data_IF_495026551346
#
_entry.id   IF_495026551346
#
_cell.length_a   1.000
_cell.length_b   1.000
_cell.length_c   1.000
_cell.angle_alpha   90.00
_cell.angle_beta   90.00
_cell.angle_gamma   90.00
#
_symmetry.space_group_name_H-M   'P 1'
#
loop_
_entity.id
_entity.type
_entity.pdbx_description
1 polymer ?
#
# COMPACT_ATOMS: atom_id res chain seq x y z
N UNK A 1 5.44 -15.02 8.72
CA UNK A 1 5.46 -14.86 7.70
C UNK A 1 4.96 -15.04 6.68
N UNK A 2 3.14 -14.91 6.96
CA UNK A 2 2.13 -14.91 5.56
C UNK A 2 2.55 -14.48 4.12
N UNK A 3 2.15 -14.94 3.47
CA UNK A 3 1.85 -14.82 1.91
C UNK A 3 1.03 -13.41 2.08
N UNK A 4 1.38 -12.21 1.63
CA UNK A 4 0.40 -11.02 1.27
C UNK A 4 -0.69 -10.87 0.31
N UNK A 5 -2.16 -10.88 0.46
CA UNK A 5 -2.83 -10.94 -0.62
C UNK A 5 -2.34 -9.72 -2.10
N UNK A 6 -3.09 -10.33 -2.63
CA UNK A 6 -3.01 -9.37 -4.02
C UNK A 6 -4.54 -8.38 -4.00
N UNK A 7 -4.42 -7.18 -3.11
CA UNK A 7 -5.65 -6.55 -3.09
C UNK A 7 -6.10 -5.47 -4.04
N UNK A 8 -6.99 -5.10 -4.08
CA UNK A 8 -7.76 -3.77 -4.72
C UNK A 8 -8.47 -3.28 -3.80
N UNK A 9 -7.90 -1.71 -3.61
CA UNK A 9 -8.47 -0.77 -2.53
C UNK A 9 -9.53 0.17 -3.39
N UNK A 10 -10.36 0.52 -3.32
CA UNK A 10 -11.35 1.77 -4.14
C UNK A 10 -11.29 2.78 -3.84
N UNK A 11 -10.10 3.77 -3.06
CA UNK A 11 -9.70 5.27 -3.06
C UNK A 11 -9.48 5.95 -3.98
N UNK A 12 -8.94 5.52 -5.50
CA UNK A 12 -8.76 5.87 -6.70
C UNK A 12 -10.13 5.80 -8.06
N UNK A 13 -10.55 4.38 -7.32
CA UNK A 13 -11.81 4.31 -8.15
C UNK A 13 -13.04 5.33 -7.77
N UNK A 14 -13.06 5.54 -6.60
CA UNK A 14 -14.22 6.03 -6.01
C UNK A 14 -14.04 7.46 -5.34
N UNK A 15 -12.66 7.59 -4.39
CA UNK A 15 -13.07 8.49 -3.32
C UNK A 15 -13.79 8.33 -2.73
N UNK A 16 -14.56 9.03 -1.68
CA UNK A 16 -15.98 9.34 -0.96
C UNK A 16 -17.58 9.13 -1.93
N UNK A 17 -17.51 9.16 -3.31
CA UNK A 17 -18.16 8.95 -3.67
C UNK A 17 -18.64 7.26 -4.49
N UNK A 18 -18.87 6.63 -3.41
CA UNK A 18 -19.20 5.06 -3.67
C UNK A 18 -20.89 5.09 -2.40
N UNK A 19 -21.40 3.56 -2.78
CA UNK A 19 -22.47 3.02 -2.32
C UNK A 19 -21.93 1.16 -2.33
N UNK A 20 -22.69 0.69 -2.09
CA UNK A 20 -22.82 -0.91 -1.98
C UNK A 20 -22.66 -1.40 -3.21
N UNK A 21 -23.60 -0.47 -4.14
CA UNK A 21 -23.43 -1.70 -5.62
C UNK A 21 -22.52 -1.33 -6.30
N UNK A 22 -21.56 -0.48 -6.22
CA UNK A 22 -20.17 -0.10 -6.54
C UNK A 22 -19.31 -0.71 -6.18
N UNK A 23 -19.35 -0.82 -4.48
CA UNK A 23 -18.68 -1.79 -4.37
C UNK A 23 -18.30 -3.12 -4.45
N UNK A 24 -19.65 -3.83 -4.65
CA UNK A 24 -19.98 -5.02 -4.79
C UNK A 24 -19.51 -5.39 -6.96
N UNK A 25 -19.91 -4.05 -7.49
CA UNK A 25 -19.40 -4.25 -9.01
C UNK A 25 -18.09 -4.53 -9.02
N UNK A 26 -17.01 -3.59 -8.32
CA UNK A 26 -15.73 -3.91 -7.94
C UNK A 26 -15.07 -5.24 -7.61
N UNK A 27 -15.89 -5.61 -5.96
CA UNK A 27 -15.73 -7.01 -5.88
C UNK A 27 -16.22 -8.06 -6.64
N UNK A 28 -17.25 -8.29 -7.81
CA UNK A 28 -16.87 -8.81 -9.03
C UNK A 28 -16.08 -9.32 -10.13
N UNK A 29 -15.46 -8.36 -10.49
CA UNK A 29 -15.05 -7.76 -11.28
C UNK A 29 -12.61 -8.28 -10.92
N UNK A 30 -12.90 -8.04 -9.42
CA UNK A 30 -11.99 -8.49 -8.87
C UNK A 30 -11.70 -10.33 -8.51
N UNK A 31 -12.72 -10.65 -8.29
CA UNK A 31 -13.16 -12.17 -8.09
C UNK A 31 -12.93 -12.23 -9.58
N UNK A 32 -13.44 -12.15 -10.65
CA UNK A 32 -13.07 -12.93 -11.87
C UNK A 32 -11.46 -12.50 -12.27
N UNK A 33 -10.62 -11.24 -11.95
CA UNK A 33 -9.42 -11.30 -12.28
C UNK A 33 -8.84 -11.93 -11.30
N UNK A 34 -9.25 -13.02 -10.32
CA UNK A 34 -8.48 -13.87 -9.27
C UNK A 34 -7.77 -12.87 -8.39
N UNK A 35 -8.29 -11.84 -7.89
CA UNK A 35 -7.54 -11.22 -6.38
C UNK A 35 -7.86 -11.77 -5.68
N UNK A 36 -6.90 -11.07 -4.50
CA UNK A 36 -7.54 -12.17 -2.85
C UNK A 36 -8.29 -11.19 -2.58
N UNK A 37 -8.47 -9.85 -2.75
CA UNK A 37 -9.12 -9.12 -1.50
C UNK A 37 -9.79 -7.89 -1.81
N UNK A 38 -10.16 -7.29 -1.48
CA UNK A 38 -10.80 -5.76 -1.31
C UNK A 38 -10.83 -5.62 0.15
N UNK A 39 -10.11 -3.85 -0.23
CA UNK A 39 -9.93 -2.79 1.20
C UNK A 39 -11.10 -2.01 0.44
N UNK A 40 -11.93 -1.41 1.71
CA UNK A 40 -12.90 -0.21 1.53
C UNK A 40 -11.99 0.64 1.97
N UNK A 41 -11.71 2.06 1.60
CA UNK A 41 -10.48 2.84 1.84
C UNK A 41 -11.94 3.80 2.63
N UNK A 42 -11.78 5.15 3.22
CA UNK A 42 -12.26 6.48 3.31
C UNK A 42 -13.38 6.43 2.86
N UNK A 43 -14.34 6.81 4.15
CA UNK A 43 -15.89 7.34 4.14
C UNK A 43 -16.60 6.33 4.07
N UNK A 44 -16.54 5.27 4.56
CA UNK A 44 -17.29 4.44 5.49
C UNK A 44 -18.08 4.48 6.28
N UNK A 45 -17.97 5.29 7.28
CA UNK A 45 -18.40 5.93 8.56
C UNK A 45 -18.82 6.93 8.92
N UNK A 46 -19.85 7.26 9.83
CA UNK A 46 -20.74 8.57 10.25
C UNK A 46 -20.97 9.33 9.38
N UNK A 47 -20.63 10.79 9.17
CA UNK A 47 -20.95 11.68 8.08
C UNK A 47 -19.80 11.96 7.10
N UNK A 48 -19.19 10.87 6.83
CA UNK A 48 -17.71 11.20 6.00
C UNK A 48 -17.84 10.98 4.80
N UNK A 49 -18.27 12.02 3.90
CA UNK A 49 -18.62 12.16 2.21
C UNK A 49 -17.45 13.37 1.87
N UNK A 50 -16.33 13.60 3.28
CA UNK A 50 -15.67 14.87 2.63
C UNK A 50 -14.30 14.46 3.37
N UNK A 51 -13.07 15.69 3.18
CA UNK A 51 -12.09 15.74 4.41
C UNK A 51 -12.41 16.40 5.41
N UNK A 52 -13.46 17.36 5.51
CA UNK A 52 -14.06 18.08 6.78
C UNK A 52 -14.14 17.31 7.59
N UNK A 53 -15.01 16.44 7.59
CA UNK A 53 -16.28 15.69 8.43
C UNK A 53 -16.09 14.48 9.49
N UNK A 54 -16.08 13.80 10.17
CA UNK A 54 -16.51 12.78 10.68
C UNK A 54 -15.52 11.44 11.00
N UNK A 55 -14.09 11.95 11.17
CA UNK A 55 -13.21 11.43 12.10
C UNK A 55 -13.47 11.34 13.28
N UNK A 56 -13.69 10.11 13.77
CA UNK A 56 -13.83 9.89 15.34
C UNK A 56 -14.79 8.82 15.25
N UNK A 57 -16.18 9.18 14.48
CA UNK A 57 -17.31 8.25 14.62
C UNK A 57 -17.06 7.31 13.93
N UNK A 58 -16.67 6.31 14.61
CA UNK A 58 -15.79 5.15 14.11
C UNK A 58 -17.56 4.47 14.06
N UNK A 59 -18.31 4.66 13.26
CA UNK A 59 -19.80 3.67 12.93
C UNK A 59 -20.24 4.00 12.03
N UNK A 60 -20.52 2.29 11.58
CA UNK A 60 -20.71 2.53 10.17
C UNK A 60 -21.99 3.14 9.17
N UNK A 61 -22.16 4.08 7.82
CA UNK A 61 -22.69 4.39 7.22
C UNK A 61 -23.39 3.90 6.52
N UNK A 62 -24.90 2.96 7.21
CA UNK A 62 -25.49 1.84 6.99
C UNK A 62 -26.62 2.72 6.02
N UNK A 63 -26.74 3.71 5.62
CA UNK A 63 -27.04 4.36 4.40
C UNK A 63 -26.70 4.76 3.75
N UNK A 64 -25.80 4.94 3.44
CA UNK A 64 -24.32 5.06 2.28
C UNK A 64 -24.03 3.40 1.99
N UNK A 65 -23.91 2.25 2.81
CA UNK A 65 -23.43 0.99 2.48
C UNK A 65 -25.31 -0.04 2.35
N UNK A 66 -26.28 0.40 2.10
CA UNK A 66 -27.45 0.32 2.37
C UNK A 66 -27.50 -1.18 3.29
N UNK A 67 -27.63 -0.88 4.50
CA UNK A 67 -27.51 -2.41 5.12
C UNK A 67 -26.33 -2.05 5.99
N UNK A 68 -25.51 -3.11 6.63
CA UNK A 68 -24.43 -2.86 7.77
C UNK A 68 -23.44 -3.41 6.87
N UNK A 69 -22.23 -3.34 7.70
CA UNK A 69 -20.85 -3.83 6.97
C UNK A 69 -21.09 -5.24 6.98
N UNK A 70 -21.35 -5.95 7.75
CA UNK A 70 -21.34 -7.30 8.09
C UNK A 70 -21.94 -7.98 6.64
N UNK A 71 -22.91 -7.31 6.52
CA UNK A 71 -23.57 -8.30 5.18
C UNK A 71 -22.50 -7.74 3.45
N UNK A 72 -22.46 -6.86 3.89
CA UNK A 72 -21.53 -6.18 2.57
C UNK A 72 -20.31 -7.35 2.67
N UNK A 73 -19.56 -7.26 3.86
CA UNK A 73 -18.60 -7.95 3.86
C UNK A 73 -18.92 -9.27 3.34
N UNK A 74 -20.20 -10.20 4.34
CA UNK A 74 -20.37 -11.61 3.94
C UNK A 74 -20.66 -11.44 1.86
N UNK A 75 -21.63 -10.70 1.32
CA UNK A 75 -21.57 -10.75 0.28
C UNK A 75 -20.06 -10.80 -0.55
N UNK A 76 -19.18 -10.16 -0.07
CA UNK A 76 -17.45 -10.60 -1.18
C UNK A 76 -16.98 -11.42 -0.71
N UNK A 77 -16.79 -12.04 0.77
CA UNK A 77 -16.66 -13.39 0.85
C UNK A 77 -17.39 -14.41 0.16
N UNK A 78 -18.44 -14.17 0.05
CA UNK A 78 -19.58 -15.10 -0.60
C UNK A 78 -18.87 -15.51 -2.40
N UNK A 79 -18.29 -14.26 -2.64
CA UNK A 79 -17.52 -14.36 -4.03
C UNK A 79 -15.61 -14.85 -3.92
N UNK A 80 -15.59 -15.08 -2.59
CA UNK A 80 -14.14 -16.06 -2.53
C UNK A 80 -13.04 -14.53 -2.70
N UNK A 81 -13.48 -13.48 -2.22
CA UNK A 81 -12.40 -12.29 -1.70
C UNK A 81 -12.65 -11.65 0.12
N UNK A 82 -11.14 -12.15 0.15
CA UNK A 82 -11.27 -11.14 1.77
C UNK A 82 -11.42 -9.94 1.69
N UNK A 83 -11.67 -8.82 2.97
CA UNK A 83 -11.64 -7.85 3.29
C UNK A 83 -11.25 -7.24 4.24
N UNK A 84 -10.70 -5.55 3.77
CA UNK A 84 -10.07 -4.63 4.30
C UNK A 84 -10.84 -3.18 4.73
N UNK A 85 -10.32 -2.70 5.61
CA UNK A 85 -11.28 -1.96 6.16
C UNK A 85 -9.92 -0.84 6.29
N UNK A 86 -10.31 0.58 6.03
CA UNK A 86 -9.14 1.77 6.45
C UNK A 86 -9.93 2.21 7.87
N UNK A 87 -9.11 2.69 8.68
CA UNK A 87 -9.27 3.26 9.89
C UNK A 87 -7.74 4.59 9.91
N UNK A 88 -8.47 5.67 10.22
CA UNK A 88 -7.56 6.84 10.72
C UNK A 88 -7.92 7.17 12.22
N UNK A 89 -7.42 6.31 13.01
CA UNK A 89 -7.82 6.56 14.55
C UNK A 89 -7.16 7.73 15.36
N UNK A 90 -6.00 8.09 15.29
CA UNK A 90 -5.51 9.13 16.09
C UNK A 90 -6.34 9.94 15.46
N UNK A 91 -6.96 10.62 14.65
CA UNK A 91 -7.54 11.71 14.20
C UNK A 91 -8.86 11.87 14.35
N UNK A 92 -9.39 13.34 14.75
CA UNK A 92 -10.92 13.60 14.84
C UNK A 92 -11.23 14.85 14.37
N UNK A 93 -12.20 15.03 13.48
CA UNK A 93 -12.92 16.37 12.57
C UNK A 93 -13.52 16.95 14.26
N UNK A 94 -13.33 18.40 13.69
CA UNK A 94 -14.31 19.09 14.72
C UNK A 94 -15.88 19.43 14.34
N UNK A 95 -16.32 18.54 13.34
CA UNK A 95 -17.28 18.23 13.02
C UNK A 95 -17.59 17.17 12.87
N UNK A 96 -17.71 15.93 14.26
CA UNK A 96 -18.09 14.89 14.85
C UNK A 96 -18.70 14.83 15.78
N UNK A 97 -19.39 13.34 15.85
CA UNK A 97 -20.39 13.68 17.50
C UNK A 97 -19.29 13.25 18.59
N UNK A 98 -17.97 12.22 18.09
CA UNK A 98 -17.17 12.31 18.95
C UNK A 98 -16.63 13.46 20.01
N UNK A 99 -15.69 14.41 19.23
CA UNK A 99 -15.86 16.13 19.07
C UNK A 99 -16.57 16.80 20.00
N UNK A 100 -18.14 17.18 19.62
CA UNK A 100 -19.25 17.30 20.14
C UNK A 100 -19.12 16.88 21.81
N UNK A 101 -19.32 15.60 21.45
CA UNK A 101 -18.72 14.93 23.56
C UNK A 101 -17.60 15.17 24.36
N UNK A 102 -16.42 15.40 23.39
CA UNK A 102 -15.17 15.25 24.30
C UNK A 102 -14.11 15.71 23.43
N UNK A 103 -14.36 17.46 23.30
CA UNK A 103 -13.92 18.51 22.28
C UNK A 103 -11.98 18.66 23.53
N UNK A 104 -11.84 18.18 24.71
CA UNK A 104 -10.79 17.72 25.45
C UNK A 104 -9.90 16.63 25.14
N UNK A 105 -10.79 15.92 24.57
CA UNK A 105 -9.95 14.82 23.28
C UNK A 105 -8.99 15.14 22.98
N UNK A 106 -8.62 15.97 22.06
CA UNK A 106 -8.13 16.65 20.88
C UNK A 106 -7.02 17.40 21.57
N UNK A 107 -5.54 17.32 20.80
CA UNK A 107 -4.10 17.92 21.32
C UNK A 107 -4.72 19.48 20.91
N UNK A 108 -4.87 20.61 21.96
CA UNK A 108 -4.90 21.82 21.36
C UNK A 108 -4.40 22.41 22.63
N UNK A 109 -3.53 23.76 22.38
CA UNK A 109 -2.66 24.37 23.25
C UNK A 109 -3.82 25.28 23.62
N UNK A 110 -3.84 25.64 25.40
CA UNK A 110 -4.74 26.23 25.55
C UNK A 110 -4.51 27.54 25.17
N UNK A 111 -5.57 28.55 25.08
CA UNK A 111 -5.83 30.05 24.70
C UNK A 111 -5.40 30.25 23.01
N UNK A 112 -5.20 29.46 22.27
CA UNK A 112 -4.47 29.07 20.62
C UNK A 112 -5.91 28.65 20.21
N UNK A 113 -5.94 29.33 18.37
CA UNK A 113 -6.71 28.64 17.99
C UNK A 113 -6.12 27.16 17.41
N UNK A 114 -7.03 25.82 17.17
CA UNK A 114 -6.28 25.13 16.88
C UNK A 114 -5.59 24.43 15.63
N UNK A 115 -4.04 24.15 15.37
CA UNK A 115 -3.63 23.91 14.01
C UNK A 115 -4.41 22.87 13.53
N UNK A 116 -5.05 22.60 12.16
CA UNK A 116 -5.75 22.05 11.80
C UNK A 116 -4.46 21.91 10.44
N UNK A 117 -4.77 20.82 10.27
CA UNK A 117 -4.26 19.94 8.80
C UNK A 117 -4.67 19.41 8.10
N UNK A 118 -5.06 19.29 6.89
CA UNK A 118 -6.02 18.41 5.97
C UNK A 118 -7.53 18.28 6.94
N UNK A 119 -8.09 19.57 7.22
CA UNK A 119 -9.34 19.88 8.01
C UNK A 119 -9.73 19.19 9.31
N UNK A 120 -8.58 18.29 10.05
CA UNK A 120 -8.70 17.85 11.37
C UNK A 120 -7.63 18.16 12.24
N UNK A 121 -8.19 17.24 13.48
CA UNK A 121 -7.16 17.51 14.81
C UNK A 121 -6.25 16.21 15.26
N UNK A 122 -5.80 16.42 16.11
CA UNK A 122 -5.00 15.05 16.61
C UNK A 122 -5.45 14.70 17.90
N UNK A 123 -6.01 13.00 18.30
CA UNK A 123 -6.40 12.93 18.93
C UNK A 123 -5.17 12.66 20.30
N UNK A 124 -5.91 12.82 21.78
CA UNK A 124 -5.03 12.67 23.30
C UNK A 124 -4.39 11.05 22.71
N UNK A 125 -3.88 10.83 22.32
CA UNK A 125 -3.11 9.07 22.42
C UNK A 125 -2.93 9.09 23.70
N UNK A 126 -2.11 9.84 24.38
CA UNK A 126 -1.50 9.68 26.23
C UNK A 126 -2.36 9.66 27.12
N UNK A 127 -3.78 9.78 26.82
CA UNK A 127 -4.69 9.33 27.58
C UNK A 127 -4.95 7.74 27.52
N UNK A 128 -5.93 7.24 28.61
CA UNK A 128 -6.16 6.05 28.75
C UNK A 128 -7.16 5.71 28.30
N UNK A 129 -8.36 6.75 28.28
CA UNK A 129 -9.69 6.67 27.97
C UNK A 129 -9.38 6.94 26.43
N UNK A 130 -9.18 7.63 26.17
CA UNK A 130 -8.82 7.45 24.17
C UNK A 130 -8.44 6.23 23.65
N UNK A 131 -7.70 5.97 24.07
CA UNK A 131 -6.81 4.44 23.88
C UNK A 131 -7.87 3.55 23.87
N UNK A 132 -8.33 3.34 25.59
CA UNK A 132 -9.35 2.33 25.39
C UNK A 132 -10.74 2.79 24.69
N UNK A 133 -11.16 3.31 24.13
CA UNK A 133 -12.16 3.86 23.43
C UNK A 133 -12.19 3.34 21.91
N UNK A 134 -10.91 3.51 21.70
CA UNK A 134 -10.28 3.30 20.16
C UNK A 134 -10.32 1.34 19.91
N UNK A 135 -9.50 0.70 21.05
CA UNK A 135 -9.64 -0.48 20.96
C UNK A 135 -10.59 -1.08 20.90
N UNK A 136 -11.42 -0.61 21.81
CA UNK A 136 -12.73 -0.85 21.99
C UNK A 136 -13.76 -0.75 20.69
N UNK A 137 -13.75 -0.07 19.78
CA UNK A 137 -14.49 0.15 18.36
C UNK A 137 -13.84 -0.07 17.48
N UNK A 138 -12.43 0.19 17.43
CA UNK A 138 -11.47 -1.05 15.85
C UNK A 138 -12.24 -2.46 16.75
N UNK A 139 -11.76 -3.27 17.17
CA UNK A 139 -11.77 -4.89 18.02
C UNK A 139 -13.36 -4.54 17.81
N UNK A 140 -14.63 -4.28 17.73
CA UNK A 140 -16.01 -4.20 17.88
C UNK A 140 -16.27 -4.10 16.37
N UNK A 141 -16.02 -3.40 15.37
CA UNK A 141 -16.02 -3.46 13.99
C UNK A 141 -15.32 -4.80 13.19
N UNK A 142 -14.30 -4.89 13.73
CA UNK A 142 -13.07 -6.21 13.25
C UNK A 142 -14.22 -7.05 13.74
N UNK A 143 -14.60 -7.44 14.71
CA UNK A 143 -15.21 -8.97 14.74
C UNK A 143 -16.44 -9.08 14.57
N UNK A 144 -17.28 -8.20 14.57
CA UNK A 144 -18.39 -8.72 13.85
C UNK A 144 -19.03 -8.03 12.11
N UNK A 145 -17.58 -7.45 11.41
CA UNK A 145 -17.94 -7.64 10.24
C UNK A 145 -16.59 -8.79 9.84
N UNK A 146 -16.04 -9.28 10.54
CA UNK A 146 -15.00 -10.20 9.89
C UNK A 146 -14.10 -9.79 8.85
N UNK A 147 -13.25 -8.81 9.50
CA UNK A 147 -12.37 -7.79 8.34
C UNK A 147 -11.15 -8.94 8.84
N UNK A 148 -10.46 -8.87 7.78
CA UNK A 148 -8.69 -9.34 7.43
C UNK A 148 -7.72 -8.87 7.21
N UNK A 149 -8.01 -7.30 7.47
CA UNK A 149 -7.24 -6.08 6.68
C UNK A 149 -7.44 -5.01 7.48
N UNK A 150 -6.44 -4.46 7.96
CA UNK A 150 -6.62 -2.53 8.29
C UNK A 150 -5.55 -1.95 7.62
N UNK A 151 -5.60 -0.87 6.65
CA UNK A 151 -5.24 0.06 6.45
C UNK A 151 -5.12 0.96 7.40
N UNK A 152 -4.31 1.32 8.18
CA UNK A 152 -4.06 2.11 9.53
C UNK A 152 -3.43 3.35 8.89
N UNK A 153 -4.43 4.87 9.24
CA UNK A 153 -3.89 5.67 8.44
C UNK A 153 -3.42 6.84 9.75
N UNK A 154 -2.40 7.71 9.19
CA UNK A 154 -2.43 9.31 9.99
C UNK A 154 -1.97 9.96 9.16
N UNK A 155 -2.72 11.29 8.54
CA UNK A 155 -2.78 12.28 7.30
C UNK A 155 -1.97 13.35 7.92
N UNK A 156 -1.64 13.49 8.99
CA UNK A 156 -0.98 15.05 9.94
C UNK A 156 -0.01 14.35 10.49
N UNK A 157 0.76 15.53 11.08
CA UNK A 157 1.70 15.42 11.86
C UNK A 157 1.27 16.66 13.47
N UNK A 158 2.35 15.58 14.49
CA UNK A 158 1.55 16.51 15.60
C UNK A 158 2.17 17.87 15.90
N UNK A 159 2.14 18.86 15.53
CA UNK A 159 2.57 20.19 15.68
C UNK A 159 1.88 21.08 16.70
N UNK A 160 0.93 20.85 17.20
CA UNK A 160 0.19 21.72 18.52
C UNK A 160 0.17 20.93 19.42
N UNK A 161 1.57 20.31 20.42
CA UNK A 161 1.38 19.01 21.30
C UNK A 161 0.76 19.37 22.76
N UNK A 162 -0.35 19.58 22.81
CA UNK A 162 -0.36 20.06 24.13
C UNK A 162 -1.26 18.78 24.90
N UNK A 163 -2.00 18.53 25.99
CA UNK A 163 -2.61 17.07 26.89
C UNK A 163 -3.25 18.20 27.96
N UNK A 164 -4.55 17.98 27.31
CA UNK A 164 -5.67 18.53 28.53
C UNK A 164 -5.55 17.85 29.94
N UNK A 165 -4.96 16.41 29.79
CA UNK A 165 -5.21 15.28 30.82
C UNK A 165 -3.94 15.83 31.65
N UNK A 166 -2.70 15.79 30.89
CA UNK A 166 -1.39 15.59 31.31
C UNK A 166 -0.50 17.36 32.48
N UNK A 167 -0.57 16.96 34.05
CA UNK A 167 -0.19 18.08 34.68
C UNK A 167 0.92 19.11 33.39
N UNK A 168 0.74 20.33 34.03
CA UNK A 168 1.50 21.46 33.22
C UNK A 168 2.74 20.72 32.79
N UNK A 169 3.93 20.20 33.97
CA UNK A 169 5.35 20.01 34.56
C UNK A 169 5.30 18.77 33.57
N UNK A 170 4.52 17.86 33.06
CA UNK A 170 4.46 16.43 32.23
C UNK A 170 4.33 16.81 30.63
N UNK A 171 3.80 18.33 29.94
CA UNK A 171 3.90 18.29 28.65
C UNK A 171 4.39 17.79 28.06
N UNK A 172 6.01 17.89 28.39
CA UNK A 172 6.93 17.77 27.74
C UNK A 172 6.86 15.71 27.29
N UNK A 173 6.44 15.15 28.30
CA UNK A 173 6.23 13.90 28.14
C UNK A 173 5.50 13.70 26.96
N UNK A 174 4.61 14.31 26.37
CA UNK A 174 3.56 14.27 25.65
C UNK A 174 3.73 12.95 24.45
N UNK A 175 5.00 13.02 23.57
CA UNK A 175 4.82 12.66 22.34
C UNK A 175 5.54 11.05 22.79
N UNK A 176 6.06 10.94 23.62
CA UNK A 176 6.23 9.89 24.38
C UNK A 176 4.88 9.00 24.64
N UNK A 177 4.56 9.50 25.28
CA UNK A 177 3.38 8.99 25.80
C UNK A 177 2.40 8.60 24.83
N UNK A 178 2.20 9.36 23.33
CA UNK A 178 1.64 9.47 22.74
C UNK A 178 2.01 7.97 21.41
N UNK A 179 3.10 8.15 21.58
CA UNK A 179 3.48 6.71 20.80
C UNK A 179 3.09 5.46 21.69
N UNK A 180 3.72 5.35 22.94
CA UNK A 180 3.75 4.21 23.95
C UNK A 180 1.72 4.23 23.66
N UNK A 181 0.67 5.51 23.80
CA UNK A 181 -1.13 4.64 24.06
C UNK A 181 -0.93 4.22 22.10
N UNK A 182 -0.01 4.76 21.47
CA UNK A 182 -0.84 3.98 19.73
C UNK A 182 -0.01 2.50 19.84
N UNK A 183 0.63 2.32 20.51
CA UNK A 183 1.37 1.14 20.78
C UNK A 183 0.70 -0.16 21.07
N UNK A 184 0.12 0.54 22.44
CA UNK A 184 -1.11 0.34 23.41
C UNK A 184 -2.01 -0.38 22.58
N UNK A 185 -2.45 0.49 21.81
CA UNK A 185 -3.80 0.35 20.81
C UNK A 185 -3.66 -1.18 19.88
N UNK A 186 -2.39 -0.60 18.86
CA UNK A 186 -1.89 -1.91 18.15
C UNK A 186 -2.13 -3.03 18.49
N UNK A 187 -0.56 -3.32 19.94
CA UNK A 187 -0.73 -4.19 20.69
C UNK A 187 -2.21 -5.01 20.80
N UNK A 188 -2.83 -4.53 21.38
CA UNK A 188 -4.63 -4.93 21.76
C UNK A 188 -5.04 -5.61 20.49
N UNK A 189 -5.04 -4.79 19.18
CA UNK A 189 -5.44 -5.34 18.33
C UNK A 189 -4.68 -6.32 17.97
N UNK A 190 -3.83 -6.34 17.73
CA UNK A 190 -3.01 -7.85 17.20
C UNK A 190 -3.15 -8.94 18.52
N UNK A 191 -3.03 -8.60 19.44
CA UNK A 191 -3.36 -9.64 20.31
C UNK A 191 -4.71 -10.75 20.35
N UNK A 192 -5.77 -9.58 19.73
CA UNK A 192 -7.45 -10.36 20.04
C UNK A 192 -7.44 -10.56 18.45
N UNK A 193 -6.76 -10.42 17.79
CA UNK A 193 -6.80 -10.74 16.00
C UNK A 193 -5.19 -10.95 15.36
N UNK A 194 -5.05 -12.21 15.67
CA UNK A 194 -3.44 -12.19 15.70
C UNK A 194 -2.98 -12.63 14.00
N UNK A 195 -4.31 -12.87 13.06
CA UNK A 195 -4.42 -13.36 11.58
C UNK A 195 -4.40 -11.74 11.12
N UNK A 196 -5.45 -10.89 11.26
CA UNK A 196 -5.45 -9.91 10.71
C UNK A 196 -3.98 -8.87 10.48
N UNK A 197 -4.00 -8.34 8.76
CA UNK A 197 -3.07 -7.80 8.64
C UNK A 197 -2.78 -6.12 8.95
N UNK A 198 -1.92 -5.70 9.30
CA UNK A 198 -2.26 -4.76 9.58
C UNK A 198 -1.18 -3.90 8.12
N UNK A 199 -1.66 -2.84 7.51
CA UNK A 199 -1.36 -2.02 6.71
C UNK A 199 -0.70 -0.39 7.21
N UNK A 200 0.26 0.10 7.37
CA UNK A 200 0.91 1.32 7.94
C UNK A 200 0.66 2.05 6.80
N UNK A 201 0.08 3.47 6.87
CA UNK A 201 -0.38 4.37 6.43
C UNK A 201 0.23 6.10 7.09
N UNK A 202 0.80 7.01 6.64
CA UNK A 202 0.85 8.39 7.16
C UNK A 202 0.96 8.88 5.86
N UNK A 203 0.30 9.78 5.43
CA UNK A 203 0.30 10.19 4.08
C UNK A 203 1.15 9.79 3.24
N UNK A 204 0.99 8.18 3.47
CA UNK A 204 1.95 7.61 2.49
C UNK A 204 3.39 7.35 3.49
N UNK A 205 3.96 7.19 3.57
CA UNK A 205 5.37 6.29 4.27
C UNK A 205 5.78 7.64 5.01
N UNK A 206 5.08 8.87 5.70
CA UNK A 206 5.28 9.56 6.89
C UNK A 206 5.71 8.27 8.25
N UNK A 207 5.36 7.49 8.46
CA UNK A 207 5.64 6.72 9.52
C UNK A 207 6.39 5.56 9.73
N UNK A 208 7.12 5.28 8.30
CA UNK A 208 8.11 3.71 7.98
C UNK A 208 9.08 3.99 8.54
N UNK A 209 9.19 3.29 10.03
CA UNK A 209 9.78 3.28 10.85
C UNK A 209 9.47 1.58 11.50
N UNK A 210 10.55 1.17 12.56
CA UNK A 210 10.79 -0.12 13.29
C UNK A 210 9.59 -0.22 14.08
N UNK A 211 9.31 0.77 14.83
CA UNK A 211 8.16 0.86 15.11
C UNK A 211 6.61 0.44 14.97
N UNK A 212 6.19 1.28 14.12
CA UNK A 212 5.42 0.69 13.12
C UNK A 212 5.38 -0.57 12.47
N UNK A 213 6.86 -0.84 12.18
CA UNK A 213 6.77 -2.31 11.27
C UNK A 213 6.42 -3.51 12.31
N UNK A 214 6.62 -4.19 13.13
CA UNK A 214 6.48 -4.54 14.27
C UNK A 214 4.85 -5.04 14.72
N UNK A 215 4.03 -3.70 14.52
CA UNK A 215 2.61 -3.95 14.03
C UNK A 215 2.09 -4.40 12.95
N UNK A 216 2.76 -3.29 12.05
CA UNK A 216 2.43 -3.33 10.82
C UNK A 216 3.25 -4.27 9.40
N UNK A 217 3.34 -5.04 8.99
CA UNK A 217 4.66 -5.84 8.61
C UNK A 217 4.57 -5.41 7.38
N UNK A 218 3.49 -4.01 6.02
CA UNK A 218 3.56 -3.67 5.42
C UNK A 218 3.17 -2.37 5.35
N UNK A 219 3.72 -0.96 4.62
CA UNK A 219 3.15 0.62 4.73
C UNK A 219 3.22 1.10 3.15
N UNK A 220 2.31 1.73 3.36
CA UNK A 220 2.25 2.71 1.98
C UNK A 220 3.04 3.51 1.86
N UNK A 221 4.05 3.35 0.90
CA UNK A 221 5.25 3.94 1.19
C UNK A 221 5.33 5.35 0.33
N UNK A 222 3.82 5.42 -0.25
CA UNK A 222 3.57 6.73 -0.96
C UNK A 222 2.73 7.15 -1.42
N UNK A 223 1.50 7.98 -0.94
CA UNK A 223 0.87 8.66 -1.81
C UNK A 223 1.09 9.22 -3.03
N UNK A 224 2.17 9.20 -3.91
CA UNK A 224 2.07 9.18 -5.48
C UNK A 224 1.73 7.80 -5.69
N UNK A 225 1.34 7.73 -6.25
CA UNK A 225 0.81 7.24 -7.10
C UNK A 225 1.10 6.36 -8.77
N UNK A 226 2.03 6.86 -8.98
CA UNK A 226 2.69 7.52 -10.36
C UNK A 226 3.90 6.59 -10.47
N UNK A 227 3.74 5.29 -11.49
CA UNK A 227 4.43 4.28 -11.59
C UNK A 227 6.05 4.58 -11.57
N UNK A 228 6.30 5.64 -12.59
CA UNK A 228 7.22 6.39 -12.96
C UNK A 228 8.31 7.48 -11.50
N UNK A 229 7.48 7.40 -11.04
CA UNK A 229 7.87 8.23 -9.67
C UNK A 229 8.23 7.91 -8.39
N UNK A 230 7.62 6.23 -8.65
CA UNK A 230 7.55 5.06 -7.74
C UNK A 230 8.93 4.75 -8.02
N UNK A 231 9.44 4.65 -9.04
CA UNK A 231 11.20 4.13 -9.19
C UNK A 231 11.92 4.61 -8.11
N UNK A 232 11.51 5.40 -7.97
CA UNK A 232 13.09 6.90 -7.13
C UNK A 232 12.58 6.55 -5.70
N UNK A 233 10.99 6.44 -5.53
CA UNK A 233 10.32 5.98 -4.39
C UNK A 233 11.14 4.65 -3.48
N UNK A 234 10.74 3.85 -4.17
CA UNK A 234 11.03 2.58 -3.64
C UNK A 234 12.34 2.10 -3.70
N UNK A 235 13.15 2.87 -4.82
CA UNK A 235 14.56 2.67 -4.68
C UNK A 235 14.50 3.22 -3.33
N UNK A 236 14.91 4.20 -3.23
CA UNK A 236 14.96 4.89 -1.97
C UNK A 236 14.67 4.26 -0.95
N UNK A 237 13.13 4.14 -0.71
CA UNK A 237 13.25 3.32 0.38
C UNK A 237 13.35 1.66 0.92
N UNK A 238 14.05 1.29 -0.30
CA UNK A 238 14.98 -0.16 -0.25
C UNK A 238 16.18 -0.10 0.57
N UNK A 239 16.72 1.28 0.62
CA UNK A 239 18.06 1.60 1.50
C UNK A 239 18.03 1.45 2.68
N UNK A 240 16.75 1.49 3.57
CA UNK A 240 16.16 1.45 5.09
C UNK A 240 15.54 0.01 5.63
N UNK A 241 14.95 -0.22 4.18
CA UNK A 241 13.79 -1.23 5.20
C UNK A 241 13.52 -2.28 3.57
N UNK A 242 13.19 -3.46 3.85
CA UNK A 242 12.99 -4.44 2.89
C UNK A 242 11.83 -4.27 2.24
N UNK A 243 11.92 -4.69 0.92
CA UNK A 243 10.55 -4.20 -0.39
C UNK A 243 9.87 -5.28 -0.30
N UNK A 244 9.62 -6.32 0.75
CA UNK A 244 8.23 -6.83 1.87
C UNK A 244 7.83 -6.28 2.35
N UNK A 245 8.18 -5.21 2.58
CA UNK A 245 7.46 -4.14 3.53
C UNK A 245 6.91 -3.29 2.60
N UNK A 246 6.94 -2.68 1.98
CA UNK A 246 6.77 -1.80 0.81
C UNK A 246 5.73 -1.91 -0.28
N UNK A 247 4.54 -1.10 0.02
CA UNK A 247 3.67 -1.33 -0.68
C UNK A 247 2.97 -0.48 -1.70
N UNK A 248 2.85 -0.95 -2.86
CA UNK A 248 2.42 -0.57 -4.50
C UNK A 248 1.52 -1.66 -4.87
N UNK A 249 0.90 -0.59 -5.75
CA UNK A 249 -0.34 -0.45 -6.82
C UNK A 249 -0.05 0.10 -8.13
N UNK A 250 -0.90 -1.04 -8.94
CA UNK A 250 -1.10 -0.46 -10.24
C UNK A 250 -2.42 0.78 -9.73
N UNK A 251 -2.05 1.87 -10.45
CA UNK A 251 -3.25 2.68 -10.11
C UNK A 251 -3.96 3.48 -11.49
N UNK A 252 -4.62 4.22 -10.77
CA UNK A 252 -5.38 4.89 -12.32
C UNK A 252 -4.40 5.60 -13.79
N UNK A 253 -5.06 5.54 -14.68
CA UNK A 253 -4.21 6.16 -15.83
C UNK A 253 -5.30 6.97 -16.71
N UNK A 254 -4.62 8.02 -17.10
CA UNK A 254 -3.77 8.75 -16.41
C UNK A 254 -3.59 8.95 -15.21
N UNK A 255 -2.56 9.22 -14.33
CA UNK A 255 -2.51 9.40 -13.14
C UNK A 255 -3.14 10.91 -12.96
N UNK A 256 -3.75 10.54 -11.49
CA UNK A 256 -4.77 12.04 -11.28
C UNK A 256 -3.65 13.01 -10.72
N UNK A 257 -2.61 13.34 -9.91
CA UNK A 257 -1.59 14.05 -9.76
C UNK A 257 -0.61 14.66 -10.42
N UNK A 258 0.00 13.99 -11.69
CA UNK A 258 0.13 14.70 -12.91
C UNK A 258 0.28 14.48 -13.95
N UNK A 259 -0.62 14.09 -14.52
CA UNK A 259 -1.50 13.37 -15.54
C UNK A 259 -0.84 12.70 -16.65
N UNK A 260 0.32 11.69 -16.06
CA UNK A 260 0.96 10.90 -16.63
C UNK A 260 0.46 10.20 -17.05
N UNK A 261 0.61 9.40 -18.47
CA UNK A 261 0.03 8.24 -19.27
C UNK A 261 1.11 7.18 -19.28
N UNK A 262 1.13 6.52 -18.17
CA UNK A 262 2.18 5.07 -18.29
C UNK A 262 1.54 3.41 -18.97
N UNK A 263 2.25 2.69 -19.69
CA UNK A 263 2.03 1.69 -20.36
C UNK A 263 1.00 0.61 -19.13
N UNK A 264 0.53 0.19 -19.24
CA UNK A 264 -0.54 -0.90 -18.60
C UNK A 264 0.84 -1.70 -17.55
N UNK A 265 1.32 -2.60 -18.57
CA UNK A 265 2.43 -3.34 -18.20
C UNK A 265 3.24 -2.83 -17.28
N UNK A 266 3.59 -1.37 -17.68
CA UNK A 266 5.17 -0.88 -16.99
C UNK A 266 4.21 -0.73 -15.33
N UNK A 267 3.12 -0.24 -15.37
CA UNK A 267 2.70 0.11 -14.23
C UNK A 267 2.74 -1.29 -13.23
N UNK A 268 2.61 -2.05 -13.82
CA UNK A 268 2.51 -3.81 -12.79
C UNK A 268 3.45 -4.12 -12.73
N UNK A 269 4.66 -3.63 -13.75
CA UNK A 269 5.95 -4.37 -13.12
C UNK A 269 6.53 -3.40 -12.07
N UNK A 270 6.33 -2.16 -12.43
CA UNK A 270 6.54 -1.51 -11.05
C UNK A 270 5.99 -1.61 -9.41
N UNK A 271 4.67 -2.13 -9.74
CA UNK A 271 4.23 -2.12 -8.62
C UNK A 271 4.55 -3.88 -8.18
N UNK A 272 4.98 -4.85 -8.65
CA UNK A 272 5.62 -6.35 -8.74
C UNK A 272 6.79 -5.86 -7.56
N UNK A 273 7.18 -4.76 -7.64
CA UNK A 273 8.47 -4.34 -6.77
C UNK A 273 8.30 -4.44 -5.42
N UNK A 274 7.01 -4.09 -4.94
CA UNK A 274 6.31 -4.27 -3.29
C UNK A 274 5.68 -5.60 -3.09
N UNK A 275 4.55 -5.37 -2.00
CA UNK A 275 3.44 -6.15 -1.94
C UNK A 275 2.65 -5.53 -3.05
N UNK A 276 2.44 -6.12 -4.14
CA UNK A 276 1.47 -5.70 -5.40
C UNK A 276 -0.04 -5.73 -4.81
N UNK A 277 -0.73 -4.81 -5.68
CA UNK A 277 -2.59 -4.81 -5.66
C UNK A 277 -2.95 -4.02 -6.55
N UNK A 278 -3.91 -3.24 -6.66
CA UNK A 278 -4.62 -2.23 -7.41
C UNK A 278 -5.46 -1.19 -6.80
N UNK A 279 -5.07 -0.18 -7.51
CA UNK A 279 -6.23 0.77 -6.95
C UNK A 279 -6.83 1.90 -8.10
N UNK A 280 -7.60 1.15 -9.09
CA UNK A 280 -8.60 2.00 -9.77
C UNK A 280 -10.06 1.24 -10.17
N UNK A 281 -10.70 2.16 -10.92
CA UNK A 281 -11.81 1.71 -11.72
C UNK A 281 -11.66 0.29 -12.83
N UNK A 282 -11.25 -0.83 -11.79
CA UNK A 282 -11.91 -1.94 -13.10
C UNK A 282 -12.45 -1.81 -14.21
N UNK A 283 -13.89 -1.71 -13.35
CA UNK A 283 -15.12 -1.22 -14.46
C UNK A 283 -14.48 -0.55 -15.99
N UNK A 284 -13.78 0.54 -15.70
CA UNK A 284 -13.30 1.00 -16.71
C UNK A 284 -12.19 0.21 -17.76
N UNK A 285 -11.43 -0.76 -17.62
CA UNK A 285 -10.34 -1.07 -17.75
C UNK A 285 -11.01 -1.84 -19.25
N UNK A 286 -10.13 -1.83 -20.48
CA UNK A 286 -9.98 -2.38 -21.28
C UNK A 286 -10.28 -3.52 -21.35
N UNK A 287 -10.30 -4.83 -22.40
CA UNK A 287 -9.84 -6.33 -22.33
C UNK A 287 -8.79 -6.65 -22.53
N UNK A 288 -7.97 -5.95 -23.51
CA UNK A 288 -6.78 -5.77 -23.09
C UNK A 288 -6.27 -5.60 -21.79
N UNK A 289 -6.40 -4.57 -20.97
CA UNK A 289 -5.47 -4.29 -20.04
C UNK A 289 -6.35 -5.54 -18.63
N UNK A 290 -7.94 -5.98 -18.43
CA UNK A 290 -7.90 -6.45 -18.07
C UNK A 290 -7.48 -8.60 -18.02
N UNK A 291 -6.60 -7.96 -19.59
CA UNK A 291 -6.05 -9.74 -19.78
C UNK A 291 -4.74 -9.70 -19.42
N UNK A 292 -3.94 -8.19 -19.21
CA UNK A 292 -2.96 -7.86 -18.80
C UNK A 292 -3.12 -8.30 -17.54
N UNK A 293 -3.84 -7.79 -16.72
CA UNK A 293 -3.96 -8.28 -15.11
C UNK A 293 -4.20 -9.20 -15.11
N UNK A 294 -5.22 -9.84 -15.07
CA UNK A 294 -4.99 -11.52 -15.26
C UNK A 294 -3.51 -11.90 -15.55
N UNK A 295 -2.63 -11.66 -16.30
CA UNK A 295 -1.36 -11.99 -16.57
C UNK A 295 -0.55 -11.83 -15.72
N UNK A 296 -0.49 -10.58 -14.83
CA UNK A 296 0.17 -9.99 -13.63
C UNK A 296 -0.13 -10.59 -12.94
N UNK A 297 -1.29 -10.76 -12.38
CA UNK A 297 -1.83 -11.51 -11.33
C UNK A 297 -1.26 -12.74 -10.92
N UNK A 298 -1.72 -14.03 -12.22
CA UNK A 298 -1.01 -14.80 -12.25
C UNK A 298 0.62 -15.09 -12.27
N UNK A 299 1.10 -14.42 -12.56
CA UNK A 299 2.34 -14.27 -12.75
C UNK A 299 3.53 -13.93 -11.05
N UNK A 300 2.27 -12.93 -10.58
CA UNK A 300 2.63 -12.83 -8.88
C UNK A 300 1.87 -13.65 -8.40
N UNK A 301 1.24 -14.74 -8.32
CA UNK A 301 0.90 -15.63 -7.63
C UNK A 301 2.03 -16.81 -7.59
N UNK A 302 2.11 -17.32 -8.60
CA UNK A 302 3.02 -17.93 -8.79
C UNK A 302 4.89 -17.60 -7.99
N UNK A 303 4.95 -16.72 -8.63
CA UNK A 303 6.52 -16.12 -7.97
C UNK A 303 6.52 -15.33 -6.75
N UNK A 304 5.55 -14.98 -6.34
CA UNK A 304 5.40 -14.10 -5.09
C UNK A 304 5.83 -14.85 -4.40
N UNK A 305 6.79 -16.04 -3.58
CA UNK A 305 7.73 -15.88 -2.77
C UNK A 305 8.86 -15.37 -3.21
N UNK A 306 9.73 -15.30 -4.17
CA UNK A 306 10.55 -14.93 -4.86
C UNK A 306 10.49 -13.08 -4.57
N UNK A 307 9.59 -12.34 -5.28
CA UNK A 307 9.22 -11.12 -4.66
C UNK A 307 9.30 -10.76 -3.24
N UNK A 308 8.82 -11.79 -2.27
CA UNK A 308 8.54 -11.44 -0.72
C UNK A 308 10.03 -11.74 -0.03
N UNK A 309 10.01 -12.86 -0.67
CA UNK A 309 11.37 -13.26 0.20
C UNK A 309 12.82 -13.57 -0.42
N UNK A 310 12.69 -13.41 -1.63
CA UNK A 310 14.22 -13.83 -2.64
C UNK A 310 14.86 -12.26 -1.72
N UNK A 311 16.25 -12.64 -2.41
CA UNK A 311 17.25 -10.99 -2.47
C UNK A 311 16.79 -10.18 -3.27
N UNK A 312 16.82 -8.88 -2.40
CA UNK A 312 16.72 -7.41 -3.58
C UNK A 312 17.95 -7.19 -3.92
N UNK A 313 18.29 -6.83 -5.12
CA UNK A 313 19.28 -6.47 -5.99
C UNK A 313 19.13 -5.02 -6.72
N UNK A 314 19.81 -3.87 -6.47
CA UNK A 314 19.37 -2.62 -7.40
C UNK A 314 20.72 -2.69 -8.19
N UNK A 315 20.45 -2.91 -9.21
CA UNK A 315 20.79 -2.66 -10.52
C UNK A 315 21.81 -1.74 -11.10
N UNK A 316 20.76 -1.01 -11.03
CA UNK A 316 20.91 0.34 -11.97
C UNK A 316 19.87 1.37 -10.87
N UNK A 317 20.35 3.03 -10.79
CA UNK A 317 20.00 3.65 -9.42
C UNK A 317 19.23 4.92 -10.52
N UNK A 318 18.17 4.87 -10.11
CA UNK A 318 16.86 6.23 -10.81
C UNK A 318 17.32 7.75 -10.44
N UNK A 319 18.25 7.62 -9.72
CA UNK A 319 19.12 8.95 -9.19
C UNK A 319 20.17 9.14 -10.36
N UNK A 320 21.41 8.27 -10.86
CA UNK A 320 22.41 8.40 -11.66
C UNK A 320 21.69 7.90 -12.89
N UNK A 321 21.52 7.23 -13.50
CA UNK A 321 20.53 7.29 -14.62
C UNK A 321 19.36 7.18 -14.84
N UNK A 322 19.44 8.03 -15.85
CA UNK A 322 17.96 8.71 -16.28
C UNK A 322 17.54 7.80 -17.43
N UNK A 323 17.87 7.01 -18.04
CA UNK A 323 17.42 6.46 -19.37
C UNK A 323 16.60 5.11 -18.81
N UNK A 324 16.87 4.25 -17.81
CA UNK A 324 16.40 3.46 -17.05
C UNK A 324 16.59 2.87 -16.02
N UNK A 325 15.90 2.03 -15.63
CA UNK A 325 15.88 1.67 -13.94
C UNK A 325 15.97 -0.16 -14.00
N UNK A 326 16.99 -0.63 -13.73
CA UNK A 326 16.69 -2.00 -13.16
C UNK A 326 16.79 -2.46 -12.12
N UNK A 327 16.22 -3.52 -11.56
CA UNK A 327 16.58 -4.42 -10.21
C UNK A 327 15.95 -5.46 -10.91
N UNK A 328 16.49 -6.71 -9.40
CA UNK A 328 16.52 -8.07 -9.81
C UNK A 328 16.15 -8.96 -8.75
N UNK A 329 15.31 -9.68 -8.26
CA UNK A 329 14.82 -10.74 -7.11
C UNK A 329 15.63 -11.87 -7.63
N UNK A 330 16.32 -13.02 -6.38
CA UNK A 330 17.20 -13.80 -6.71
C UNK A 330 16.46 -14.76 -5.37
N UNK A 331 16.22 -16.03 -5.89
CA UNK A 331 15.79 -16.48 -4.62
C UNK A 331 16.94 -17.26 -3.62
N UNK A 332 17.03 -16.98 -2.70
CA UNK A 332 18.06 -17.21 -1.44
C UNK A 332 18.71 -18.91 -2.29
N UNK A 333 18.13 -19.85 -2.31
CA UNK A 333 18.76 -21.06 -3.38
C UNK A 333 19.22 -21.17 -4.46
N UNK A 334 19.11 -19.74 -5.15
CA UNK A 334 19.68 -19.97 -6.34
C UNK A 334 19.05 -20.12 -7.75
N UNK A 335 17.21 -21.54 -7.67
CA UNK A 335 16.89 -21.77 -8.20
C UNK A 335 16.28 -20.87 -9.16
N UNK A 336 15.45 -19.80 -8.90
CA UNK A 336 14.85 -18.79 -9.86
C UNK A 336 15.60 -17.30 -9.46
N UNK A 337 15.26 -16.33 -10.91
CA UNK A 337 15.41 -14.95 -10.22
C UNK A 337 14.59 -14.26 -11.27
N UNK A 338 14.10 -12.83 -11.31
CA UNK A 338 13.30 -12.40 -11.87
C UNK A 338 14.03 -10.64 -11.67
N UNK A 339 14.08 -10.41 -12.96
CA UNK A 339 14.99 -9.31 -13.37
C UNK A 339 13.83 -8.19 -14.28
N UNK A 340 13.79 -7.11 -13.37
CA UNK A 340 12.97 -5.97 -14.23
C UNK A 340 13.62 -4.87 -14.85
N UNK A 341 12.80 -4.25 -15.72
CA UNK A 341 13.63 -3.14 -16.41
C UNK A 341 12.48 -1.83 -16.67
N UNK A 342 12.97 -0.98 -16.46
CA UNK A 342 11.96 0.17 -16.69
C UNK A 342 12.17 1.12 -17.29
N UNK A 343 12.25 1.81 -18.61
CA UNK A 343 12.39 2.75 -19.41
C UNK A 343 12.00 4.04 -18.57
N UNK A 344 12.36 5.25 -18.70
CA UNK A 344 12.40 6.40 -18.53
C UNK A 344 12.32 7.51 -19.52
N UNK A 345 13.40 7.51 -20.56
CA UNK A 345 13.38 8.15 -21.42
C UNK A 345 13.76 7.40 -22.69
N UNK A 346 13.68 7.45 -23.53
CA UNK A 346 13.89 6.94 -25.03
C UNK A 346 14.30 7.88 -26.07
N UNK A 347 15.63 7.55 -26.85
CA UNK A 347 15.92 8.98 -27.70
C UNK A 347 16.55 7.66 -28.80
N UNK A 348 16.54 8.58 -29.90
CA UNK A 348 17.02 8.22 -31.09
C UNK A 348 18.83 7.59 -30.93
N UNK A 349 18.75 6.18 -31.54
CA UNK A 349 20.37 5.85 -31.62
C UNK A 349 21.07 5.48 -30.55
N UNK A 350 20.08 4.93 -29.70
CA UNK A 350 20.13 4.74 -28.06
C UNK A 350 20.97 3.57 -27.96
N UNK A 351 22.32 3.60 -27.15
CA UNK A 351 22.86 2.28 -27.38
C UNK A 351 22.33 0.92 -26.80
N UNK A 352 22.56 -0.06 -26.69
CA UNK A 352 22.75 -1.31 -26.31
C UNK A 352 22.87 -1.26 -25.03
N UNK A 353 22.36 -1.85 -23.95
CA UNK A 353 23.27 -1.73 -22.67
C UNK A 353 23.04 -3.12 -22.28
N UNK A 354 24.52 -3.76 -21.12
CA UNK A 354 24.51 -5.07 -20.86
C UNK A 354 23.94 -4.68 -18.94
N UNK A 355 23.33 -5.67 -18.69
CA UNK A 355 22.95 -5.77 -17.62
C UNK A 355 23.38 -7.39 -16.86
N UNK A 356 24.43 -7.50 -15.88
CA UNK A 356 24.48 -7.99 -15.28
C UNK A 356 24.01 -8.90 -14.25
N UNK A 357 23.08 -10.31 -14.00
CA UNK A 357 22.44 -10.81 -12.88
C UNK A 357 23.39 -11.02 -11.68
N UNK A 358 22.51 -11.25 -10.71
CA UNK A 358 23.32 -11.27 -9.04
C UNK A 358 22.75 -12.70 -8.41
N UNK A 359 23.32 -12.98 -7.41
CA UNK A 359 22.20 -14.12 -6.79
C UNK A 359 22.39 -15.50 -7.28
N UNK A 360 22.78 -15.48 -8.68
CA UNK A 360 22.72 -16.89 -9.42
C UNK A 360 23.31 -17.73 -9.16
N UNK A 361 23.79 -19.50 -9.06
CA UNK A 361 24.39 -20.58 -8.80
C UNK A 361 25.29 -20.44 -10.35
N UNK A 362 26.51 -20.19 -10.47
CA UNK A 362 27.80 -20.34 -11.47
C UNK A 362 27.62 -21.61 -12.21
N UNK A 363 26.95 -22.54 -11.21
CA UNK A 363 27.25 -23.80 -12.31
C UNK A 363 25.97 -24.17 -12.50
N UNK A 364 24.90 -23.61 -12.39
CA UNK A 364 23.23 -24.19 -12.93
C UNK A 364 23.22 -23.27 -14.34
N UNK A 365 22.02 -23.98 -15.12
CA UNK A 365 22.01 -23.58 -16.30
C UNK A 365 20.41 -23.18 -16.03
N UNK A 366 20.10 -21.76 -16.53
CA UNK A 366 18.86 -21.30 -16.38
C UNK A 366 17.87 -20.85 -17.80
N UNK A 367 16.77 -21.31 -17.65
CA UNK A 367 15.56 -21.16 -18.51
C UNK A 367 15.71 -19.75 -18.48
N UNK A 368 15.36 -18.96 -19.54
CA UNK A 368 15.29 -17.51 -19.74
C UNK A 368 14.44 -17.22 -20.93
N UNK A 369 13.39 -16.66 -19.53
CA UNK A 369 11.80 -15.98 -20.61
C UNK A 369 12.01 -14.41 -20.37
N UNK A 370 11.71 -13.91 -21.77
CA UNK A 370 11.40 -12.44 -21.81
C UNK A 370 10.10 -12.03 -21.80
N UNK A 371 8.96 -11.45 -21.18
CA UNK A 371 7.80 -11.27 -21.07
C UNK A 371 7.04 -12.31 -21.15
N UNK A 372 7.60 -13.47 -20.63
CA UNK A 372 6.76 -14.91 -20.45
C UNK A 372 7.38 -15.59 -22.14
N UNK A 373 8.17 -15.02 -22.81
CA UNK A 373 8.35 -15.95 -24.01
C UNK A 373 9.92 -16.10 -24.28
N UNK A 374 9.98 -17.71 -24.70
CA UNK A 374 11.56 -18.29 -24.28
C UNK A 374 12.73 -17.44 -24.97
N UNK A 375 13.55 -17.46 -24.06
CA UNK A 375 14.39 -16.44 -24.64
C UNK A 375 15.83 -17.27 -24.41
N UNK A 376 15.74 -18.78 -24.22
CA UNK A 376 17.20 -19.62 -24.40
C UNK A 376 17.75 -20.06 -23.19
N UNK A 377 18.44 -20.72 -23.05
CA UNK A 377 19.74 -21.67 -21.62
C UNK A 377 20.99 -20.76 -21.77
N UNK A 378 21.18 -20.61 -20.29
CA UNK A 378 22.25 -20.07 -20.41
C UNK A 378 22.77 -20.65 -19.08
N UNK A 379 24.11 -20.47 -18.92
CA UNK A 379 24.38 -20.61 -17.40
C UNK A 379 24.90 -19.63 -16.36
N UNK A 380 24.52 -20.00 -15.03
CA UNK A 380 24.47 -18.56 -14.14
C UNK A 380 26.11 -17.88 -14.58
N UNK A 381 26.75 -18.55 -14.58
CA UNK A 381 28.67 -17.66 -14.75
C UNK A 381 28.06 -16.91 -15.82
N UNK A 382 27.31 -16.91 -17.05
CA UNK A 382 27.34 -16.33 -18.12
C UNK A 382 26.32 -15.40 -17.79
N UNK A 383 25.69 -15.37 -17.37
CA UNK A 383 24.60 -14.27 -16.95
C UNK A 383 25.13 -13.14 -15.98
N UNK A 384 25.75 -13.82 -14.50
CA UNK A 384 26.89 -13.26 -13.94
C UNK A 384 27.76 -12.33 -13.96
N UNK A 385 28.87 -12.92 -15.49
CA UNK A 385 29.67 -11.79 -15.58
C UNK A 385 29.70 -11.43 -16.90
N UNK A 386 29.03 -12.19 -18.41
CA UNK A 386 28.88 -11.67 -19.19
C UNK A 386 27.48 -10.57 -19.38
N UNK A 387 26.60 -11.05 -18.71
CA UNK A 387 25.33 -10.68 -18.64
C UNK A 387 24.37 -10.22 -19.69
N UNK A 388 23.30 -10.01 -19.66
CA UNK A 388 22.09 -9.71 -21.03
C UNK A 388 22.48 -8.45 -21.65
N UNK A 389 22.14 -8.77 -22.74
CA UNK A 389 21.26 -7.69 -23.67
C UNK A 389 20.32 -6.76 -22.88
N UNK A 390 20.07 -5.90 -22.49
CA UNK A 390 18.98 -5.19 -22.56
C UNK A 390 17.80 -5.09 -23.88
N UNK A 391 16.42 -5.67 -23.84
CA UNK A 391 15.53 -4.99 -24.85
C UNK A 391 15.65 -3.98 -24.91
N UNK A 392 15.04 -3.46 -26.46
CA UNK A 392 15.16 -1.91 -26.32
C UNK A 392 13.61 -1.53 -26.90
N UNK A 393 13.32 -0.10 -25.81
CA UNK A 393 11.97 0.34 -25.71
C UNK A 393 11.19 0.14 -27.19
N UNK A 394 10.09 0.14 -27.45
CA UNK A 394 9.76 0.69 -28.61
C UNK A 394 8.97 2.22 -28.07
N UNK A 395 9.11 2.33 -27.17
CA UNK A 395 7.99 3.70 -26.55
C UNK A 395 9.11 4.35 -25.24
N UNK A 396 8.43 5.24 -25.03
CA UNK A 396 8.47 6.21 -23.25
C UNK A 396 7.34 5.20 -22.26
N UNK A 397 8.66 4.96 -21.15
CA UNK A 397 8.05 4.82 -20.48
C UNK A 397 7.38 2.69 -20.67
N UNK A 398 8.39 1.95 -21.99
CA UNK A 398 8.44 0.95 -21.97
C UNK A 398 9.26 -0.09 -20.46
N UNK A 399 7.87 -0.90 -20.61
CA UNK A 399 8.84 -2.06 -19.28
C UNK A 399 8.87 -3.32 -19.79
N UNK A 400 10.10 -4.43 -19.30
CA UNK A 400 10.41 -5.26 -19.45
C UNK A 400 10.71 -6.30 -18.28
N UNK A 401 9.96 -7.75 -18.19
CA UNK A 401 10.03 -8.40 -17.52
C UNK A 401 10.94 -9.74 -17.70
N UNK A 402 12.27 -9.70 -17.44
CA UNK A 402 12.95 -10.91 -17.82
C UNK A 402 13.21 -12.31 -16.28
N UNK A 403 12.53 -13.51 -16.70
CA UNK A 403 13.14 -14.47 -15.63
C UNK A 403 13.38 -15.57 -16.03
#
# INVERSE_FOLDING_TARGET
HSKRPILINNWEATYFDFNKDNLIAIAKEAAELNLDMLVLDDGWFGKRDDDFSGLGDWFVNEKKLCGTLSELVKEVHDMGLSFGLWFEPEMISEDSDLYRAHPDWALVIPGRQPIRSRSQLVLDMSREDVTDYLTERICDIVEKADIQYIKWDMNRSLMAAYSAKLPRDCQGELRHRYVLGLYKVLEAVTQRFPELLLEGCSGGGGRFDAGMLYYCPQIWCSDNTDAIERLRIQYGTSFGYPMSSVSAHVSVCPNHQNHRVTPFKTRGICAMQGTFGYELDLSKMTDEEKKMAGEQIAFFKEHGRLFQFGDYYRLTSPFENRDYTVWEYAAQDGSEACMSVVYTDMYANAASEIVKWKGLDPKKVYQMQLDGEDAGNFSGAALMHAGILLPLPEQNYDAFQIY
#
